data_IF_065144056670
#
_entry.id   IF_065144056670
#
_cell.length_a   1.000
_cell.length_b   1.000
_cell.length_c   1.000
_cell.angle_alpha   90.00
_cell.angle_beta   90.00
_cell.angle_gamma   90.00
#
_symmetry.space_group_name_H-M   'P 1'
#
loop_
_entity.id
_entity.type
_entity.pdbx_description
1 polymer ?
#
# COMPACT_ATOMS: atom_id res chain seq x y z
N UNK A 1 38.17 -16.32 -17.04
CA UNK A 1 37.16 -15.16 -16.78
C UNK A 1 36.43 -15.33 -15.77
N UNK A 2 36.41 -14.52 -14.51
CA UNK A 2 36.32 -14.72 -13.13
C UNK A 2 34.78 -13.59 -12.90
N UNK A 3 33.66 -14.81 -13.18
CA UNK A 3 32.41 -14.26 -12.92
C UNK A 3 31.79 -14.19 -11.62
N UNK A 4 32.48 -13.15 -11.13
CA UNK A 4 31.98 -12.85 -9.73
C UNK A 4 30.75 -11.96 -9.99
N UNK A 5 29.54 -13.16 -9.65
CA UNK A 5 28.14 -12.67 -9.26
C UNK A 5 28.12 -12.25 -7.72
N UNK A 6 28.66 -11.01 -7.80
CA UNK A 6 28.27 -10.51 -6.26
C UNK A 6 26.68 -10.65 -5.81
N UNK A 7 26.11 -12.03 -4.96
CA UNK A 7 25.10 -12.10 -4.67
C UNK A 7 25.06 -10.82 -3.71
N UNK A 8 23.25 -10.09 -4.09
CA UNK A 8 23.31 -8.95 -3.23
C UNK A 8 22.79 -9.92 -1.82
N UNK A 9 23.24 -9.77 -0.82
CA UNK A 9 23.41 -10.65 0.58
C UNK A 9 21.94 -10.21 0.21
N UNK A 10 21.15 -10.96 0.85
CA UNK A 10 19.48 -11.10 1.32
C UNK A 10 19.48 -10.62 2.83
N UNK A 11 18.67 -9.14 3.20
CA UNK A 11 18.56 -8.55 4.32
C UNK A 11 17.43 -9.41 5.25
N UNK A 12 18.32 -10.18 6.15
CA UNK A 12 16.96 -10.63 6.85
C UNK A 12 16.03 -9.49 7.99
N UNK A 13 16.75 -9.00 8.11
CA UNK A 13 15.96 -7.82 8.79
C UNK A 13 14.48 -7.38 8.23
N UNK A 14 14.80 -7.20 6.43
CA UNK A 14 14.11 -6.81 5.72
C UNK A 14 12.66 -7.78 5.81
N UNK A 15 13.14 -9.08 5.76
CA UNK A 15 11.92 -9.82 5.93
C UNK A 15 11.33 -10.13 7.13
N UNK A 16 12.35 -9.81 8.32
CA UNK A 16 11.53 -9.68 9.33
C UNK A 16 10.32 -8.75 9.65
N UNK A 17 10.99 -7.18 8.97
CA UNK A 17 10.28 -6.64 8.66
C UNK A 17 8.72 -6.80 8.45
N UNK A 18 8.68 -7.10 7.22
CA UNK A 18 7.51 -7.57 5.81
C UNK A 18 7.01 -8.65 6.70
N UNK A 19 7.36 -9.27 7.48
CA UNK A 19 6.52 -10.72 8.32
C UNK A 19 5.84 -9.72 9.32
N UNK A 20 6.25 -9.06 9.89
CA UNK A 20 5.02 -8.26 11.37
C UNK A 20 4.52 -7.75 10.29
N UNK A 21 4.56 -6.47 9.35
CA UNK A 21 3.87 -5.97 8.50
C UNK A 21 2.58 -6.80 8.20
N UNK A 22 2.87 -8.16 7.34
CA UNK A 22 1.57 -9.12 7.19
C UNK A 22 0.57 -9.71 8.13
N UNK A 23 1.42 -10.11 9.33
CA UNK A 23 1.05 -10.54 10.76
C UNK A 23 -0.33 -8.49 11.22
N UNK A 24 0.56 -7.76 11.37
CA UNK A 24 -0.62 -6.78 11.25
C UNK A 24 -1.65 -6.13 10.16
N UNK A 25 -1.38 -6.15 9.76
CA UNK A 25 -2.35 -6.00 8.18
C UNK A 25 -3.62 -7.10 8.39
N UNK A 26 -3.28 -9.03 8.76
CA UNK A 26 -4.53 -9.51 8.67
C UNK A 26 -4.99 -9.40 10.69
N UNK A 27 -4.31 -8.62 11.72
CA UNK A 27 -4.71 -8.34 12.69
C UNK A 27 -5.67 -7.14 12.49
N UNK A 28 -5.28 -6.67 11.44
CA UNK A 28 -6.30 -4.82 11.26
C UNK A 28 -7.55 -5.14 10.90
N UNK A 29 -7.18 -6.06 9.79
CA UNK A 29 -8.59 -6.99 8.97
C UNK A 29 -9.69 -7.50 9.89
N UNK A 30 -8.72 -8.94 10.67
CA UNK A 30 -9.78 -9.15 11.85
C UNK A 30 -10.14 -8.60 12.81
N UNK A 31 -9.99 -7.26 13.50
CA UNK A 31 -9.92 -6.35 14.49
C UNK A 31 -11.17 -5.62 13.77
N UNK A 32 -11.44 -5.01 12.77
CA UNK A 32 -11.97 -4.40 11.99
C UNK A 32 -13.64 -4.15 12.33
N UNK A 33 -13.98 -6.05 12.44
CA UNK A 33 -15.29 -5.94 12.46
C UNK A 33 -15.76 -5.87 13.84
N UNK A 34 -15.15 -5.97 15.17
CA UNK A 34 -15.13 -6.04 16.56
C UNK A 34 -15.11 -4.72 16.76
N UNK A 35 -14.88 -4.05 16.14
CA UNK A 35 -14.72 -2.65 17.02
C UNK A 35 -15.60 -1.10 16.44
N UNK A 36 -16.19 -0.46 17.15
CA UNK A 36 -17.07 -0.02 17.03
C UNK A 36 -16.47 1.50 17.01
N UNK A 37 -16.09 2.35 15.62
CA UNK A 37 -15.50 3.48 15.36
C UNK A 37 -16.21 4.47 15.95
N UNK A 38 -17.24 4.69 16.23
CA UNK A 38 -17.79 5.86 17.21
C UNK A 38 -17.91 5.77 18.29
N UNK A 39 -17.48 4.94 19.04
CA UNK A 39 -17.33 4.57 20.48
C UNK A 39 -15.98 4.53 20.84
N UNK A 40 -15.76 5.33 21.74
CA UNK A 40 -14.25 5.15 22.55
C UNK A 40 -14.12 4.07 23.83
N UNK A 41 -14.51 2.62 23.16
CA UNK A 41 -14.67 1.26 23.97
C UNK A 41 -12.71 1.22 24.66
N UNK A 42 -12.37 0.82 25.43
CA UNK A 42 -11.10 0.41 25.34
C UNK A 42 -11.35 -0.89 25.81
N UNK A 43 -11.37 -1.72 24.46
CA UNK A 43 -11.25 -3.17 24.26
C UNK A 43 -10.14 -3.80 23.72
N UNK A 44 -9.50 -5.11 24.05
CA UNK A 44 -8.45 -5.57 23.37
C UNK A 44 -8.72 -5.68 21.75
N UNK A 45 -9.47 -5.56 21.03
CA UNK A 45 -10.11 -5.70 19.97
C UNK A 45 -9.76 -4.12 19.48
N UNK A 46 -10.20 -3.19 19.80
CA UNK A 46 -9.76 -1.64 19.98
C UNK A 46 -8.44 -1.32 19.70
N UNK A 47 -8.10 -1.69 21.14
CA UNK A 47 -5.77 -1.82 21.26
C UNK A 47 -5.38 -2.39 19.99
N UNK A 48 -5.73 -3.85 19.79
CA UNK A 48 -5.04 -4.12 18.30
C UNK A 48 -5.24 -3.48 17.45
N UNK A 49 -6.74 -3.02 16.72
CA UNK A 49 -7.05 -2.59 15.85
C UNK A 49 -6.32 -1.24 15.39
N UNK A 50 -5.90 -0.32 16.25
CA UNK A 50 -5.18 0.78 16.42
C UNK A 50 -3.48 0.39 15.92
N UNK A 51 -3.24 -0.01 16.87
CA UNK A 51 -1.74 -0.63 17.41
C UNK A 51 -1.18 -0.98 15.71
N UNK A 52 -2.15 -2.48 14.91
CA UNK A 52 -1.89 -3.24 14.11
C UNK A 52 -1.51 -2.16 12.55
N UNK A 53 -2.14 -0.63 12.46
CA UNK A 53 -2.29 0.11 11.72
C UNK A 53 -0.91 0.18 11.07
N UNK A 54 0.08 0.47 11.94
CA UNK A 54 1.48 0.60 11.59
C UNK A 54 1.84 -0.11 11.00
N UNK A 55 1.10 -1.00 10.61
CA UNK A 55 1.34 -2.60 9.66
C UNK A 55 1.36 -1.64 8.00
N UNK A 56 0.50 -0.66 7.95
CA UNK A 56 0.44 -0.08 6.45
C UNK A 56 1.70 0.69 6.36
N UNK A 57 2.27 1.75 6.98
CA UNK A 57 3.29 2.25 6.53
C UNK A 57 4.74 1.43 6.60
N UNK A 58 4.75 -0.18 7.49
CA UNK A 58 6.37 -0.91 7.34
C UNK A 58 5.96 -1.58 6.16
N UNK A 59 4.18 -1.90 5.25
CA UNK A 59 4.52 -2.85 4.31
C UNK A 59 5.23 -1.48 2.93
N UNK A 60 4.56 -0.13 2.90
CA UNK A 60 5.69 0.55 2.39
C UNK A 60 7.23 0.68 2.25
N UNK A 61 6.96 0.64 3.57
CA UNK A 61 8.93 0.90 3.98
C UNK A 61 9.60 0.13 3.53
N UNK A 62 9.46 -1.63 3.68
CA UNK A 62 9.68 -2.43 3.00
C UNK A 62 10.23 -2.47 1.48
N UNK A 63 8.98 -2.26 1.16
CA UNK A 63 8.31 -2.40 -0.23
C UNK A 63 9.79 -1.02 -1.37
N UNK A 64 9.55 0.08 -0.86
CA UNK A 64 10.29 1.10 -0.60
C UNK A 64 12.01 0.90 -0.92
N UNK A 65 12.31 0.23 0.15
CA UNK A 65 13.84 -0.26 0.66
C UNK A 65 13.91 -1.31 -0.67
N UNK A 66 13.51 -1.74 -0.88
CA UNK A 66 13.96 -3.21 -2.16
C UNK A 66 14.09 -2.31 -3.34
N UNK A 67 13.63 -1.06 -3.54
CA UNK A 67 12.80 -0.39 -4.89
C UNK A 67 13.99 0.81 -5.55
N UNK A 68 13.90 1.56 -3.95
CA UNK A 68 15.00 2.72 -4.21
C UNK A 68 16.65 2.53 -4.30
N UNK A 69 17.32 2.99 -5.04
CA UNK A 69 18.48 2.79 -4.82
C UNK A 69 19.02 1.88 -6.24
N UNK A 70 18.32 1.39 -7.07
CA UNK A 70 18.59 0.29 -8.20
C UNK A 70 19.13 1.26 -9.24
N UNK A 71 20.02 0.96 -9.89
CA UNK A 71 20.81 1.38 -10.95
C UNK A 71 20.16 1.92 -12.34
N UNK A 72 18.98 0.70 -12.18
CA UNK A 72 18.52 0.69 -13.87
C UNK A 72 16.44 1.10 -13.30
N UNK A 73 16.07 2.16 -12.58
CA UNK A 73 14.69 2.21 -12.59
C UNK A 73 14.62 3.33 -13.54
N UNK A 74 14.26 2.80 -14.35
CA UNK A 74 13.46 3.17 -16.01
C UNK A 74 12.45 3.34 -16.03
N UNK A 75 11.66 4.19 -16.73
CA UNK A 75 10.12 4.38 -16.81
C UNK A 75 9.69 3.22 -17.30
N UNK A 76 10.59 2.66 -18.42
CA UNK A 76 9.57 1.08 -18.89
C UNK A 76 9.64 -0.06 -17.65
N UNK A 77 10.47 0.18 -16.99
CA UNK A 77 10.50 -0.51 -15.32
C UNK A 77 9.56 -0.46 -14.96
N UNK A 78 8.96 0.80 -14.60
CA UNK A 78 7.99 1.09 -13.70
C UNK A 78 6.55 0.48 -14.81
N UNK A 79 6.45 1.09 -15.80
CA UNK A 79 5.15 0.67 -16.81
C UNK A 79 4.79 -0.82 -16.87
N UNK A 80 6.31 -1.69 -17.19
CA UNK A 80 6.24 -2.85 -16.77
C UNK A 80 5.86 -3.68 -15.56
N UNK A 81 5.86 -3.36 -14.29
CA UNK A 81 5.53 -3.76 -12.99
C UNK A 81 4.15 -3.35 -12.83
N UNK A 82 3.66 -1.65 -12.80
CA UNK A 82 2.18 -1.28 -13.34
C UNK A 82 0.97 -2.14 -14.06
N UNK A 83 1.27 -2.23 -15.06
CA UNK A 83 1.18 -3.65 -16.22
C UNK A 83 0.65 -4.63 -15.20
N UNK A 84 1.61 -5.64 -14.56
CA UNK A 84 1.56 -6.76 -14.10
C UNK A 84 0.84 -6.98 -12.82
N UNK A 85 0.48 -5.29 -12.45
CA UNK A 85 -0.20 -5.01 -11.31
C UNK A 85 -1.81 -5.35 -11.85
N UNK A 86 -2.19 -4.16 -13.04
CA UNK A 86 -3.20 -4.24 -13.51
C UNK A 86 -3.95 -5.51 -14.01
N UNK A 87 -2.83 -6.30 -14.82
CA UNK A 87 -3.46 -7.76 -14.98
C UNK A 87 -3.87 -8.73 -13.87
N UNK A 88 -3.20 -8.29 -12.57
CA UNK A 88 -3.22 -9.50 -11.77
C UNK A 88 -4.43 -8.57 -11.07
N UNK A 89 -5.18 -7.48 -10.96
CA UNK A 89 -6.13 -7.20 -10.22
C UNK A 89 -7.35 -7.36 -11.27
N UNK A 90 -7.46 -7.43 -13.09
CA UNK A 90 -8.34 -7.29 -13.55
C UNK A 90 -8.45 -8.90 -14.05
N UNK A 91 -7.65 -10.01 -13.61
CA UNK A 91 -7.79 -11.46 -13.61
C UNK A 91 -9.34 -11.20 -12.10
N UNK A 92 -8.62 -11.16 -11.34
CA UNK A 92 -9.37 -11.39 -10.16
C UNK A 92 -11.06 -10.45 -9.90
N UNK A 93 -11.22 -9.49 -10.55
CA UNK A 93 -12.17 -8.43 -10.53
C UNK A 93 -13.28 -9.30 -12.15
N UNK A 94 -12.53 -9.77 -13.02
CA UNK A 94 -13.65 -10.60 -14.35
C UNK A 94 -13.61 -11.75 -13.87
N UNK A 95 -12.78 -12.55 -13.09
CA UNK A 95 -13.08 -14.17 -12.58
C UNK A 95 -14.59 -14.03 -11.44
N UNK A 96 -14.50 -12.57 -10.71
CA UNK A 96 -15.29 -12.20 -9.41
C UNK A 96 -16.73 -11.85 -10.25
N UNK A 97 -16.51 -11.38 -11.60
CA UNK A 97 -17.72 -10.55 -11.98
C UNK A 97 -18.33 -11.93 -12.94
N UNK A 98 -17.68 -12.64 -13.50
CA UNK A 98 -18.28 -14.00 -13.95
C UNK A 98 -18.90 -14.86 -13.05
N UNK A 99 -18.46 -14.69 -11.98
CA UNK A 99 -19.07 -15.84 -11.13
C UNK A 99 -20.18 -15.03 -10.10
N UNK A 100 -20.73 -14.00 -10.32
CA UNK A 100 -21.75 -12.74 -9.71
C UNK A 100 -22.70 -13.20 -10.60
N UNK A 101 -22.46 -13.20 -12.27
CA UNK A 101 -23.16 -12.80 -13.66
C UNK A 101 -23.66 -14.36 -13.61
N UNK A 102 -22.85 -15.42 -13.03
CA UNK A 102 -23.67 -16.78 -13.27
C UNK A 102 -25.05 -16.95 -12.63
N UNK A 103 -24.82 -15.68 -11.44
CA UNK A 103 -26.15 -15.95 -10.87
C UNK A 103 -27.31 -14.74 -10.63
N UNK A 104 -26.57 -13.76 -10.70
CA UNK A 104 -27.70 -12.31 -11.02
C UNK A 104 -27.75 -11.91 -12.90
N UNK A 105 -27.29 -12.88 -13.32
CA UNK A 105 -27.35 -12.04 -15.02
C UNK A 105 -26.05 -11.09 -15.74
N UNK A 106 -26.02 -11.10 -16.84
CA UNK A 106 -24.80 -10.16 -17.44
C UNK A 106 -24.88 -8.66 -16.88
N UNK A 107 -23.83 -8.06 -16.48
CA UNK A 107 -23.86 -6.90 -16.41
C UNK A 107 -23.03 -6.09 -16.58
N UNK A 108 -22.65 -5.76 -17.76
CA UNK A 108 -21.06 -4.60 -17.63
C UNK A 108 -20.60 -3.31 -16.71
N UNK A 109 -21.74 -2.78 -16.90
CA UNK A 109 -21.54 -1.78 -15.79
C UNK A 109 -21.44 -1.83 -14.55
N UNK A 110 -21.98 -3.24 -14.08
CA UNK A 110 -21.22 -3.52 -12.81
C UNK A 110 -19.47 -4.09 -12.92
N UNK A 111 -19.34 -4.53 -13.62
CA UNK A 111 -17.54 -5.10 -14.22
C UNK A 111 -16.91 -3.54 -13.78
N UNK A 112 -17.11 -2.86 -14.81
CA UNK A 112 -16.52 -1.21 -14.16
C UNK A 112 -16.75 -0.94 -13.01
N UNK A 113 -17.91 -1.01 -12.43
CA UNK A 113 -18.30 -0.32 -10.70
C UNK A 113 -16.93 -1.47 -10.16
N UNK A 114 -16.77 -2.94 -10.57
CA UNK A 114 -15.99 -3.47 -9.20
C UNK A 114 -14.58 -3.57 -9.37
N UNK A 115 -14.38 -2.77 -10.62
CA UNK A 115 -12.31 -2.74 -11.09
C UNK A 115 -12.31 -1.39 -9.70
N UNK A 116 -13.18 -0.52 -10.36
CA UNK A 116 -13.12 1.11 -9.54
C UNK A 116 -13.01 0.98 -8.27
N UNK A 117 -14.24 0.31 -7.88
CA UNK A 117 -14.41 0.13 -6.23
C UNK A 117 -13.07 -0.61 -5.76
N UNK A 118 -12.12 -1.69 -6.41
CA UNK A 118 -10.71 -2.33 -6.06
C UNK A 118 -9.73 -1.60 -5.16
N UNK A 119 -9.91 -0.35 -6.40
CA UNK A 119 -8.66 0.89 -6.26
C UNK A 119 -9.23 1.77 -5.25
N UNK A 120 -9.93 2.27 -5.19
CA UNK A 120 -10.53 3.07 -4.13
C UNK A 120 -10.84 2.56 -2.52
N UNK A 121 -10.64 1.14 -2.05
CA UNK A 121 -11.01 0.14 -1.07
C UNK A 121 -12.50 0.27 -0.93
N UNK A 122 -13.54 -0.12 -1.96
CA UNK A 122 -14.44 -0.60 -1.75
C UNK A 122 -14.77 -1.68 -2.47
N UNK A 123 -16.44 -2.13 -1.73
CA UNK A 123 -17.21 -3.36 -2.54
C UNK A 123 -15.86 -4.92 -1.95
N UNK A 124 -16.37 -5.98 -2.77
CA UNK A 124 -15.65 -7.20 -2.33
C UNK A 124 -14.08 -7.06 -2.07
N UNK A 125 -13.18 -6.61 -2.94
CA UNK A 125 -12.20 -6.50 -2.93
C UNK A 125 -11.22 -5.08 -2.55
N UNK A 126 -12.22 -4.69 -1.51
CA UNK A 126 -11.71 -3.06 -0.63
C UNK A 126 -10.26 -3.40 -0.70
N UNK A 127 -9.45 -4.51 -0.19
CA UNK A 127 -8.52 -4.93 0.97
C UNK A 127 -7.01 -4.29 -0.68
N UNK A 128 -8.04 -4.29 -2.24
CA UNK A 128 -6.37 -4.39 -3.07
C UNK A 128 -6.35 -2.78 -3.32
N UNK A 129 -6.52 -1.68 -2.70
CA UNK A 129 -6.40 -0.38 -2.69
C UNK A 129 -4.80 -0.45 -2.29
N UNK A 130 -4.55 -1.38 -2.00
CA UNK A 130 -2.91 -1.45 -1.34
C UNK A 130 -2.09 -1.61 -2.90
N UNK A 131 -2.75 -2.77 -4.07
CA UNK A 131 -2.19 -2.56 -5.39
C UNK A 131 -2.10 -1.24 -5.97
N UNK A 132 -3.47 -0.29 -5.89
CA UNK A 132 -3.44 0.84 -6.34
C UNK A 132 -2.38 1.93 -5.91
N UNK A 133 -2.47 1.77 -4.12
CA UNK A 133 -1.14 2.74 -3.75
C UNK A 133 0.07 2.01 -4.41
N UNK A 134 0.36 1.18 -4.90
CA UNK A 134 1.61 0.51 -5.39
C UNK A 134 1.59 0.36 -6.78
N UNK A 135 0.70 1.25 -7.80
CA UNK A 135 0.66 1.63 -9.06
C UNK A 135 1.19 3.58 -8.66
N UNK A 136 0.50 3.75 -7.89
CA UNK A 136 1.29 5.60 -7.89
C UNK A 136 2.86 4.89 -7.11
N UNK A 137 2.77 4.46 -6.29
CA UNK A 137 4.14 4.10 -6.11
C UNK A 137 5.18 3.47 -7.11
N UNK A 138 4.76 3.56 -8.20
CA UNK A 138 6.06 2.71 -9.37
C UNK A 138 5.64 4.33 -10.60
N UNK A 139 4.92 4.67 -10.20
CA UNK A 139 4.72 6.10 -11.42
C UNK A 139 6.11 7.28 -10.74
N UNK A 140 6.05 7.07 -9.55
CA UNK A 140 6.95 7.49 -8.22
C UNK A 140 8.03 7.88 -8.55
N UNK A 141 8.15 6.01 -8.76
CA UNK A 141 9.92 5.35 -8.32
C UNK A 141 10.53 6.34 -9.25
N UNK A 142 10.55 6.56 -10.76
CA UNK A 142 11.38 6.98 -11.27
C UNK A 142 12.14 8.66 -10.62
N UNK A 143 11.00 9.35 -10.37
CA UNK A 143 11.36 10.91 -9.43
C UNK A 143 12.07 10.21 -8.53
N UNK A 144 11.66 9.54 -7.49
CA UNK A 144 11.99 9.08 -5.75
C UNK A 144 13.32 8.69 -6.62
N UNK A 145 13.74 8.44 -7.16
CA UNK A 145 15.25 7.70 -7.46
C UNK A 145 16.08 8.46 -8.08
N UNK A 146 15.83 9.44 -8.90
CA UNK A 146 16.53 10.55 -9.01
C UNK A 146 17.04 11.50 -7.72
N UNK A 147 15.99 11.50 -7.01
CA UNK A 147 15.61 12.73 -5.76
C UNK A 147 16.92 11.97 -4.91
N UNK A 148 17.11 10.46 -4.65
CA UNK A 148 17.67 10.02 -3.71
C UNK A 148 18.80 9.85 -4.47
N UNK A 149 19.38 9.87 -5.66
CA UNK A 149 20.46 10.48 -5.93
C UNK A 149 21.17 11.93 -5.25
N UNK A 150 20.20 13.21 -5.12
CA UNK A 150 20.55 13.99 -3.95
C UNK A 150 20.57 13.44 -2.51
N UNK A 151 21.15 13.22 -1.81
CA UNK A 151 20.92 13.13 -0.33
C UNK A 151 20.28 13.85 0.50
N UNK A 152 20.76 15.30 0.21
CA UNK A 152 20.36 16.48 1.00
C UNK A 152 19.16 16.90 0.20
N UNK A 153 18.96 16.46 -0.49
CA UNK A 153 17.54 16.99 -1.19
C UNK A 153 16.12 15.93 -0.74
N UNK A 154 16.64 14.77 -1.07
CA UNK A 154 16.09 13.67 -0.22
C UNK A 154 15.27 13.49 1.18
N UNK A 155 16.28 14.06 1.76
CA UNK A 155 16.39 14.19 3.49
C UNK A 155 15.36 15.13 3.77
N UNK A 156 15.58 16.43 2.81
CA UNK A 156 15.01 17.69 3.32
C UNK A 156 13.50 17.47 2.76
N UNK A 157 13.18 17.21 1.12
CA UNK A 157 12.06 16.61 1.03
C UNK A 157 11.19 15.72 1.70
N UNK A 158 12.12 15.02 2.57
CA UNK A 158 11.31 14.09 3.29
C UNK A 158 10.74 14.41 4.55
N UNK A 159 11.60 15.28 5.39
CA UNK A 159 11.24 16.51 6.54
C UNK A 159 10.49 16.80 6.58
N UNK A 160 10.32 17.17 5.33
CA UNK A 160 8.98 18.92 4.61
C UNK A 160 7.54 18.24 4.62
N UNK A 161 7.77 16.76 3.83
CA UNK A 161 6.75 15.93 4.55
C UNK A 161 6.23 15.40 5.54
N UNK A 162 6.72 15.54 6.81
CA UNK A 162 6.28 14.72 7.91
C UNK A 162 6.13 16.27 8.83
N UNK A 163 6.80 16.94 8.46
CA UNK A 163 6.41 18.19 8.97
C UNK A 163 4.69 18.62 8.60
N UNK A 164 4.69 18.57 7.20
CA UNK A 164 3.34 18.95 6.84
C UNK A 164 1.90 18.25 7.07
N UNK A 165 2.43 17.00 7.12
CA UNK A 165 1.95 15.66 8.24
C UNK A 165 1.09 16.07 9.06
N UNK A 166 2.52 16.12 10.19
CA UNK A 166 2.12 16.55 11.30
C UNK A 166 0.99 18.16 11.32
N UNK A 167 1.57 18.57 10.34
CA UNK A 167 0.42 20.39 10.46
C UNK A 167 -1.04 20.12 10.35
N UNK A 168 -1.05 19.29 9.53
CA UNK A 168 -2.70 18.69 8.75
C UNK A 168 -3.26 17.79 10.64
N UNK A 169 -2.54 17.28 11.20
CA UNK A 169 -2.88 16.41 12.32
C UNK A 169 -2.72 17.46 12.90
N UNK A 170 -2.22 18.46 13.25
CA UNK A 170 -2.48 19.51 14.65
C UNK A 170 -3.84 20.16 13.95
N UNK A 171 -4.15 20.38 12.52
CA UNK A 171 -4.96 21.42 12.83
C UNK A 171 -6.44 20.41 12.80
N UNK A 172 -6.41 19.19 12.86
CA UNK A 172 -7.48 18.36 12.87
C UNK A 172 -7.62 18.14 14.15
N UNK A 173 -6.95 17.90 14.87
CA UNK A 173 -7.30 18.27 16.12
C UNK A 173 -7.50 19.65 16.68
N UNK A 174 -7.07 20.68 17.08
CA UNK A 174 -7.87 22.18 17.05
C UNK A 174 -9.47 22.31 16.36
N UNK A 175 -9.23 22.22 15.06
CA UNK A 175 -10.93 21.98 14.64
C UNK A 175 -11.68 21.27 15.20
N UNK A 176 -11.78 20.11 16.24
CA UNK A 176 -12.52 19.38 16.87
C UNK A 176 -12.95 17.79 16.04
N UNK A 177 -11.99 17.69 15.53
CA UNK A 177 -11.96 16.83 14.54
C UNK A 177 -12.42 15.23 15.14
N UNK A 178 -13.48 15.09 15.62
CA UNK A 178 -13.55 13.54 15.97
C UNK A 178 -13.42 12.72 15.12
N UNK A 179 -12.76 11.52 15.55
CA UNK A 179 -12.85 10.16 15.29
C UNK A 179 -14.03 9.75 14.95
#
# INVERSE_FOLDING_TARGET
MNNNFIRQERNLSIDLVKIIAMFGVICWHSTRQFVNLQEVEFTVASFLYRTAAISIPLFFLSSGYLQLGRKNCSWDYSIRKIGKILRYVLIFCVAYWIFASLRHGIDIRNLWGIISDAFIGAGPFYVFWYFGAMIILYMLLPFLNNLYSHKKAFIVTTALLLLFQNCIHLQLLTNGGGY
#
